data_IF_585391008191
#
_entry.id   IF_585391008191
#
_cell.length_a   1.000
_cell.length_b   1.000
_cell.length_c   1.000
_cell.angle_alpha   90.00
_cell.angle_beta   90.00
_cell.angle_gamma   90.00
#
_symmetry.space_group_name_H-M   'P 1'
#
loop_
_entity.id
_entity.type
_entity.pdbx_description
1 polymer ?
#
# COMPACT_ATOMS: atom_id res chain seq x y z
N UNK A 1 14.84 -10.96 10.01
CA UNK A 1 14.49 -11.28 11.07
C UNK A 1 12.96 -11.49 11.47
N UNK A 2 12.63 -12.49 12.78
CA UNK A 2 10.86 -12.53 13.03
C UNK A 2 11.26 -11.62 14.23
N UNK A 3 10.23 -10.07 13.98
CA UNK A 3 9.66 -8.87 14.47
C UNK A 3 8.42 -9.87 15.22
N UNK A 4 8.33 -9.29 16.83
CA UNK A 4 7.09 -9.52 17.61
C UNK A 4 6.08 -8.26 17.22
N UNK A 5 5.10 -8.50 16.98
CA UNK A 5 4.26 -7.51 16.89
C UNK A 5 3.24 -7.85 17.89
N UNK A 6 2.74 -6.63 18.23
CA UNK A 6 1.21 -6.48 19.46
C UNK A 6 0.39 -5.44 18.80
N UNK A 7 0.85 -4.28 18.88
CA UNK A 7 -0.36 -2.88 17.92
C UNK A 7 -1.04 -3.51 16.45
N UNK A 8 0.38 -4.16 15.71
CA UNK A 8 -0.26 -4.47 14.37
C UNK A 8 -0.99 -5.40 14.66
N UNK A 9 -1.22 -6.01 15.19
CA UNK A 9 -2.06 -7.62 15.09
C UNK A 9 -3.33 -7.11 15.70
N UNK A 10 -3.65 -5.62 15.54
CA UNK A 10 -5.10 -5.05 15.66
C UNK A 10 -5.89 -5.75 14.65
N UNK A 11 -7.87 -5.90 15.12
CA UNK A 11 -8.27 -5.95 14.25
C UNK A 11 -8.72 -5.62 12.86
N UNK A 12 -9.01 -5.51 11.42
CA UNK A 12 -9.47 -4.42 10.38
C UNK A 12 -10.20 -5.08 9.77
N UNK A 13 -11.32 -4.20 10.47
CA UNK A 13 -12.78 -4.51 9.82
C UNK A 13 -13.39 -5.81 10.22
N UNK A 14 -14.25 -6.43 9.40
CA UNK A 14 -14.66 -8.23 9.27
C UNK A 14 -13.25 -8.70 8.79
N UNK A 15 -12.06 -8.53 8.24
CA UNK A 15 -11.16 -9.30 7.87
C UNK A 15 -10.18 -9.93 8.79
N UNK A 16 -10.28 -9.81 10.05
CA UNK A 16 -9.39 -9.93 11.15
C UNK A 16 -8.29 -9.57 10.97
N UNK A 17 -6.95 -10.15 11.80
CA UNK A 17 -5.95 -9.43 11.92
C UNK A 17 -4.42 -10.04 10.35
N UNK A 18 -3.43 -8.89 10.48
CA UNK A 18 -2.84 -8.98 9.35
C UNK A 18 -1.78 -10.18 9.76
N UNK A 19 -1.20 -10.95 8.66
CA UNK A 19 -0.15 -11.86 8.96
C UNK A 19 1.11 -11.52 9.52
N UNK A 20 1.54 -11.74 10.00
CA UNK A 20 3.19 -11.72 10.44
C UNK A 20 4.23 -11.72 9.16
N UNK A 21 3.95 -12.49 8.36
CA UNK A 21 4.76 -12.63 7.21
C UNK A 21 4.69 -11.52 6.12
N UNK A 22 3.19 -10.45 6.47
CA UNK A 22 3.06 -9.44 5.56
C UNK A 22 3.55 -7.98 5.97
N UNK A 23 3.43 -7.94 7.45
CA UNK A 23 3.91 -7.11 8.46
C UNK A 23 5.74 -7.09 8.27
N UNK A 24 6.41 -8.09 8.21
CA UNK A 24 8.18 -8.24 8.22
C UNK A 24 8.01 -7.48 6.48
N UNK A 25 7.19 -7.77 5.63
CA UNK A 25 7.81 -7.42 4.18
C UNK A 25 7.25 -5.92 4.37
N UNK A 26 6.66 -5.64 4.95
CA UNK A 26 6.25 -3.92 4.84
C UNK A 26 7.44 -3.27 5.11
N UNK A 27 8.19 -3.42 6.41
CA UNK A 27 9.26 -3.34 7.26
C UNK A 27 10.41 -3.12 6.79
N UNK A 28 10.75 -4.33 6.35
CA UNK A 28 11.88 -5.13 5.18
C UNK A 28 11.84 -3.88 4.07
N UNK A 29 10.92 -3.29 3.33
CA UNK A 29 10.44 -2.44 2.32
C UNK A 29 11.04 -1.08 3.25
N UNK A 30 10.40 -0.83 3.46
CA UNK A 30 10.30 0.74 4.26
C UNK A 30 11.96 1.08 5.01
N UNK A 31 12.34 0.26 5.55
CA UNK A 31 13.90 0.46 5.69
C UNK A 31 15.09 0.80 4.22
N UNK A 32 14.36 0.47 3.28
CA UNK A 32 14.86 0.46 2.25
C UNK A 32 14.63 1.06 0.72
N UNK A 33 13.25 1.49 1.59
CA UNK A 33 12.26 2.92 1.00
C UNK A 33 13.05 4.05 0.78
N UNK A 34 13.19 5.08 -0.88
CA UNK A 34 13.73 6.49 -0.96
C UNK A 34 12.52 7.33 0.11
N UNK A 35 13.10 8.09 0.63
CA UNK A 35 12.60 8.88 1.45
C UNK A 35 11.50 9.70 0.76
N UNK A 36 11.98 10.07 -0.28
CA UNK A 36 11.00 11.40 -0.99
C UNK A 36 9.49 10.39 -1.23
N UNK A 37 9.39 9.12 -1.22
CA UNK A 37 8.14 8.80 -1.38
C UNK A 37 7.29 9.25 -0.05
N UNK A 38 7.83 9.62 1.20
CA UNK A 38 7.25 10.02 2.66
C UNK A 38 7.15 11.67 2.69
N UNK A 39 8.16 12.38 1.96
CA UNK A 39 8.48 13.79 2.03
C UNK A 39 6.81 14.64 2.45
N UNK A 40 6.68 15.65 2.34
CA UNK A 40 5.74 16.53 2.41
C UNK A 40 5.67 16.93 0.81
N UNK A 41 4.40 17.22 0.14
CA UNK A 41 3.78 17.72 -0.83
C UNK A 41 2.64 18.47 -0.60
N UNK A 42 2.88 19.48 -2.25
CA UNK A 42 1.63 19.90 -2.25
C UNK A 42 0.12 19.22 -2.76
N UNK A 43 0.10 18.12 -2.89
CA UNK A 43 -1.23 17.47 -3.45
C UNK A 43 -2.27 17.21 -2.18
N UNK A 44 -3.21 16.81 -2.65
CA UNK A 44 -4.30 16.16 -1.86
C UNK A 44 -4.09 14.67 -1.49
N UNK A 45 -3.04 14.00 -1.00
CA UNK A 45 -2.49 12.80 -0.96
C UNK A 45 -3.22 11.87 0.64
N UNK A 46 -2.36 10.99 0.55
CA UNK A 46 -3.10 9.99 2.00
C UNK A 46 -2.72 10.66 3.18
N UNK A 47 -1.65 11.12 3.45
CA UNK A 47 -1.31 12.07 4.52
C UNK A 47 -2.69 13.22 4.68
N UNK A 48 -2.97 13.98 3.88
CA UNK A 48 -4.12 14.55 4.12
C UNK A 48 -5.13 14.36 4.08
N UNK A 49 -5.57 12.87 4.00
CA UNK A 49 -7.16 11.91 4.19
C UNK A 49 -7.16 11.17 5.88
N UNK A 50 -5.41 11.04 6.64
CA UNK A 50 -5.29 10.06 7.71
C UNK A 50 -5.07 11.33 9.04
N UNK A 51 -4.61 12.56 8.34
CA UNK A 51 -4.25 13.65 9.62
C UNK A 51 -4.86 13.48 11.04
N UNK A 52 -6.46 13.60 10.66
CA UNK A 52 -7.07 13.62 11.97
C UNK A 52 -6.74 12.27 12.85
N UNK A 53 -6.74 11.12 12.19
CA UNK A 53 -6.54 10.17 12.74
C UNK A 53 -5.07 9.75 13.31
N UNK A 54 -3.98 10.26 12.21
CA UNK A 54 -2.43 9.95 12.80
C UNK A 54 -1.95 10.84 12.94
N UNK A 55 -2.13 12.34 12.81
CA UNK A 55 -1.18 13.54 13.07
C UNK A 55 -1.52 13.81 14.30
N UNK A 56 -0.61 14.72 14.69
CA UNK A 56 0.39 15.77 13.91
C UNK A 56 1.71 15.32 13.34
N UNK A 57 2.35 15.46 12.59
CA UNK A 57 3.70 15.00 11.22
C UNK A 57 5.23 15.27 12.52
N UNK A 58 5.60 14.53 12.68
CA UNK A 58 6.81 14.49 13.15
C UNK A 58 8.47 14.38 12.54
N UNK A 59 7.94 14.26 11.03
CA UNK A 59 9.26 13.84 10.50
C UNK A 59 9.10 12.67 9.28
N UNK A 60 10.18 12.53 8.33
CA UNK A 60 10.07 11.89 7.44
C UNK A 60 9.61 9.68 8.55
N UNK A 61 10.15 9.96 9.35
CA UNK A 61 10.33 8.38 10.00
C UNK A 61 8.84 8.07 10.76
N UNK A 62 8.19 9.11 10.84
CA UNK A 62 6.69 8.84 11.50
C UNK A 62 6.04 8.93 10.44
N UNK A 63 6.28 9.55 9.24
CA UNK A 63 5.39 9.77 8.15
C UNK A 63 5.69 8.19 7.18
N UNK A 64 7.13 7.38 7.22
CA UNK A 64 7.24 6.30 7.05
C UNK A 64 6.14 5.18 7.61
N UNK A 65 6.06 5.41 8.99
CA UNK A 65 5.53 4.77 9.81
C UNK A 65 3.64 4.64 9.81
N UNK A 66 3.57 5.48 9.04
CA UNK A 66 1.66 6.22 9.06
C UNK A 66 1.70 5.73 7.61
N UNK A 67 2.43 5.84 6.49
CA UNK A 67 2.06 4.66 5.27
C UNK A 67 2.25 3.09 5.54
N UNK A 68 2.88 3.06 6.69
CA UNK A 68 2.35 1.54 7.20
C UNK A 68 1.54 1.28 7.41
N UNK A 69 1.00 1.79 8.44
CA UNK A 69 -0.20 1.99 9.05
C UNK A 69 -1.06 1.74 7.48
N UNK A 70 -1.43 2.62 7.34
CA UNK A 70 -2.30 2.65 5.62
C UNK A 70 -2.27 1.67 5.51
N UNK A 71 -1.21 1.14 4.69
CA UNK A 71 -0.85 0.07 3.80
C UNK A 71 -1.68 -1.58 4.42
N UNK A 72 -1.33 -0.92 6.22
CA UNK A 72 -1.41 -2.54 6.60
C UNK A 72 -3.31 -2.96 6.76
N UNK A 73 -3.87 -1.50 7.22
CA UNK A 73 -5.28 -1.63 6.83
C UNK A 73 -5.76 -1.78 5.63
N UNK A 74 -5.12 -0.99 4.41
CA UNK A 74 -5.54 -1.35 3.02
C UNK A 74 -5.45 -2.46 2.49
N UNK A 75 -4.33 -3.31 2.78
CA UNK A 75 -4.41 -4.66 2.34
C UNK A 75 -5.46 -5.43 2.64
N UNK A 76 -5.81 -4.98 4.12
CA UNK A 76 -6.94 -5.76 4.59
C UNK A 76 -8.25 -5.35 3.92
N UNK A 77 -8.33 -4.42 3.55
CA UNK A 77 -9.93 -3.56 3.36
C UNK A 77 -9.45 -4.77 1.31
N UNK A 78 -9.00 -4.71 0.78
CA UNK A 78 -8.84 -4.72 -0.91
C UNK A 78 -8.50 -6.48 -0.86
N UNK A 79 -7.87 -6.55 0.26
CA UNK A 79 -7.59 -8.64 -0.37
C UNK A 79 -7.51 -8.93 0.84
N UNK A 80 -8.05 -8.67 2.17
CA UNK A 80 -7.98 -9.85 3.54
C UNK A 80 -5.73 -10.28 3.36
N UNK A 81 -5.13 -8.95 2.84
CA UNK A 81 -3.39 -9.82 3.05
C UNK A 81 -3.18 -10.89 1.93
N UNK A 82 -4.07 -11.00 0.53
CA UNK A 82 -3.67 -11.68 -0.37
C UNK A 82 -3.44 -11.60 -1.29
N UNK A 83 -1.87 -11.74 -1.54
CA UNK A 83 -1.15 -11.32 -2.38
C UNK A 83 -1.18 -11.76 -4.29
N UNK A 84 -2.20 -12.92 -4.11
CA UNK A 84 -2.42 -13.50 -5.31
C UNK A 84 -4.21 -13.11 -5.96
N UNK A 85 -4.64 -11.77 -4.66
CA UNK A 85 -6.22 -11.96 -5.62
C UNK A 85 -5.80 -10.72 -6.57
N UNK A 86 -6.91 -11.07 -7.35
CA UNK A 86 -7.49 -10.09 -8.40
C UNK A 86 -8.77 -11.18 -9.64
N UNK A 87 -8.70 -10.43 -10.67
CA UNK A 87 -10.06 -11.22 -11.16
C UNK A 87 -9.92 -12.47 -11.55
N UNK A 88 -11.42 -13.45 -11.46
CA UNK A 88 -11.57 -14.64 -11.91
C UNK A 88 -11.64 -14.44 -13.27
N UNK A 89 -10.51 -15.40 -13.27
CA UNK A 89 -10.49 -15.69 -15.45
C UNK A 89 -11.88 -16.65 -15.99
N UNK A 90 -12.50 -16.82 -15.07
CA UNK A 90 -13.57 -17.45 -15.27
C UNK A 90 -14.55 -16.78 -16.45
N UNK A 91 -14.82 -15.73 -16.09
CA UNK A 91 -15.98 -14.57 -16.22
C UNK A 91 -15.58 -13.95 -17.67
N UNK A 92 -15.76 -13.96 -18.92
CA UNK A 92 -16.15 -13.21 -19.79
C UNK A 92 -16.32 -11.87 -20.23
N UNK A 93 -16.93 -11.26 -19.14
CA UNK A 93 -17.77 -10.25 -19.28
C UNK A 93 -16.90 -9.04 -18.75
N UNK A 94 -15.43 -9.21 -17.91
CA UNK A 94 -14.62 -8.06 -17.11
C UNK A 94 -13.90 -7.81 -18.03
N UNK A 95 -13.22 -6.35 -18.01
CA UNK A 95 -13.08 -5.48 -18.67
C UNK A 95 -11.25 -5.99 -18.94
N UNK A 96 -10.63 -5.13 -19.81
CA UNK A 96 -9.55 -5.26 -20.36
C UNK A 96 -8.60 -5.21 -19.12
N UNK A 97 -7.24 -5.52 -19.55
CA UNK A 97 -5.68 -5.92 -18.66
C UNK A 97 -5.40 -5.05 -17.79
N UNK A 98 -5.88 -3.43 -18.34
CA UNK A 98 -5.40 -2.12 -17.66
C UNK A 98 -6.26 -2.08 -16.53
N UNK A 99 -7.98 -2.63 -16.88
CA UNK A 99 -9.00 -2.06 -15.50
C UNK A 99 -8.32 -3.28 -14.66
N UNK A 100 -7.91 -4.29 -14.43
CA UNK A 100 -8.18 -5.35 -13.77
C UNK A 100 -7.38 -4.76 -12.26
N UNK A 101 -8.23 -5.12 -11.48
CA UNK A 101 -7.87 -4.80 -9.93
C UNK A 101 -6.53 -5.61 -9.30
N UNK A 102 -5.59 -5.82 -9.51
CA UNK A 102 -4.57 -6.80 -9.19
C UNK A 102 -3.61 -6.93 -7.65
N UNK A 103 -3.41 -8.22 -7.50
CA UNK A 103 -2.75 -8.38 -5.97
C UNK A 103 -2.96 -7.80 -4.55
N UNK A 104 -1.92 -7.38 -3.38
CA UNK A 104 -3.16 -7.45 -1.89
C UNK A 104 -3.59 -5.71 -2.10
N UNK A 105 -3.29 -4.98 -2.71
CA UNK A 105 -3.77 -3.88 -2.82
C UNK A 105 -4.64 -3.01 -3.90
N UNK A 106 -4.98 -4.27 -4.81
CA UNK A 106 -6.04 -4.10 -5.88
C UNK A 106 -5.67 -3.27 -6.42
N UNK A 107 -4.43 -2.72 -6.91
CA UNK A 107 -4.21 -1.21 -8.17
C UNK A 107 -4.20 -2.01 -9.50
N UNK A 108 -5.21 -1.51 -10.34
CA UNK A 108 -4.75 -1.30 -11.87
C UNK A 108 -3.73 -1.04 -12.92
N UNK A 109 -3.51 -1.45 -14.19
CA UNK A 109 -2.69 -0.66 -14.91
C UNK A 109 -2.66 0.51 -15.23
N UNK A 110 -4.02 1.28 -15.56
CA UNK A 110 -4.52 2.25 -15.99
C UNK A 110 -3.97 3.44 -14.60
N UNK A 111 -3.11 2.85 -13.48
CA UNK A 111 -2.94 3.62 -12.83
C UNK A 111 -1.66 4.24 -12.54
N UNK A 112 -1.39 3.61 -13.39
CA UNK A 112 0.17 3.61 -14.26
C UNK A 112 0.45 5.30 -15.18
N UNK A 113 -0.23 5.44 -15.43
CA UNK A 113 -0.53 7.04 -16.09
C UNK A 113 -1.10 8.12 -15.70
N UNK A 114 -1.05 7.96 -14.01
CA UNK A 114 -0.67 9.22 -13.12
C UNK A 114 0.56 9.78 -12.93
N UNK A 115 1.49 9.33 -12.67
CA UNK A 115 2.71 9.76 -12.64
C UNK A 115 3.87 9.05 -13.45
N UNK A 116 4.80 9.78 -14.15
CA UNK A 116 5.93 8.97 -14.71
C UNK A 116 6.42 7.85 -14.38
N UNK A 117 6.62 8.56 -12.42
CA UNK A 117 7.52 7.52 -11.94
C UNK A 117 6.89 6.20 -11.77
N UNK A 118 6.06 6.06 -11.42
CA UNK A 118 4.75 4.73 -11.50
C UNK A 118 5.38 4.15 -12.65
N UNK A 119 4.91 4.16 -13.71
CA UNK A 119 5.41 3.82 -15.28
C UNK A 119 6.85 3.52 -15.31
N UNK A 120 7.37 4.13 -14.29
CA UNK A 120 9.29 3.83 -14.61
C UNK A 120 9.74 3.03 -13.70
N UNK A 121 9.03 2.63 -12.14
CA UNK A 121 8.99 1.46 -11.35
C UNK A 121 8.73 0.24 -12.28
N UNK A 122 7.58 0.04 -13.04
CA UNK A 122 7.48 -1.26 -13.29
C UNK A 122 8.43 -1.35 -14.63
N UNK A 123 8.90 -0.48 -15.25
CA UNK A 123 10.34 -1.27 -16.51
C UNK A 123 11.03 -1.26 -15.73
N UNK A 124 11.81 -0.53 -14.39
CA UNK A 124 12.94 -0.84 -14.07
C UNK A 124 13.04 -2.04 -13.06
N UNK A 125 11.72 -2.63 -12.86
CA UNK A 125 11.59 -3.49 -12.48
C UNK A 125 11.22 -5.22 -13.21
N UNK A 126 10.82 -4.54 -14.52
CA UNK A 126 10.27 -5.99 -15.14
C UNK A 126 10.78 -6.02 -16.68
N UNK A 127 11.49 -4.73 -17.41
CA UNK A 127 11.75 -4.23 -18.87
C UNK A 127 10.62 -3.45 -19.65
N UNK A 128 9.52 -3.79 -18.97
CA UNK A 128 8.39 -3.78 -19.37
C UNK A 128 7.33 -2.59 -18.54
N UNK A 129 6.30 -2.40 -19.69
CA UNK A 129 5.31 -1.22 -18.96
C UNK A 129 3.44 -1.91 -19.09
N UNK A 130 3.44 -2.71 -19.53
CA UNK A 130 2.30 -3.13 -20.04
C UNK A 130 1.74 -3.66 -19.15
N UNK A 131 -0.20 -3.49 -19.73
CA UNK A 131 -0.72 -4.05 -17.47
C UNK A 131 -0.91 -5.32 -17.68
N UNK A 132 -0.67 -6.29 -18.45
CA UNK A 132 -0.48 -7.92 -18.28
C UNK A 132 1.08 -7.82 -17.70
N UNK A 133 2.15 -7.19 -17.32
CA UNK A 133 3.48 -7.43 -16.94
C UNK A 133 2.96 -6.98 -15.68
N UNK A 134 2.05 -5.30 -15.74
CA UNK A 134 1.80 -4.72 -14.15
C UNK A 134 0.86 -5.95 -13.12
N UNK A 135 0.19 -6.42 -13.83
CA UNK A 135 -0.62 -7.99 -13.19
C UNK A 135 0.18 -8.70 -12.43
N UNK A 136 0.92 -9.60 -13.23
CA UNK A 136 2.09 -10.59 -13.11
C UNK A 136 2.82 -10.23 -12.01
N UNK A 137 3.49 -8.79 -12.19
CA UNK A 137 4.53 -8.29 -11.25
C UNK A 137 4.32 -7.93 -9.50
N UNK A 138 2.62 -7.18 -9.70
CA UNK A 138 1.89 -7.02 -8.57
C UNK A 138 1.64 -8.10 -7.60
N UNK A 139 1.45 -8.88 -8.62
CA UNK A 139 1.54 -10.67 -7.61
C UNK A 139 1.99 -11.03 -7.20
N UNK A 140 3.63 -11.25 -7.78
CA UNK A 140 4.75 -11.97 -7.58
C UNK A 140 5.57 -11.66 -7.38
N UNK A 141 6.10 -9.72 -7.53
CA UNK A 141 7.00 -9.40 -6.58
C UNK A 141 6.33 -8.16 -5.74
N UNK A 142 6.14 -8.74 -3.89
CA UNK A 142 6.03 -8.13 -3.28
C UNK A 142 6.23 -6.83 -3.05
N UNK A 143 7.25 -6.58 -2.72
CA UNK A 143 8.45 -5.44 -2.80
C UNK A 143 8.08 -4.15 -3.57
N UNK A 144 7.89 -4.52 -5.42
CA UNK A 144 6.71 -3.46 -6.41
C UNK A 144 5.27 -3.40 -6.05
N UNK A 145 4.65 -4.12 -5.74
CA UNK A 145 3.58 -4.23 -5.16
C UNK A 145 3.65 -2.96 -3.75
N UNK A 146 3.92 -3.10 -2.39
CA UNK A 146 4.15 -2.09 -1.95
C UNK A 146 4.39 -0.65 -2.00
N UNK A 147 5.93 -0.96 -2.73
CA UNK A 147 6.25 0.58 -3.45
C UNK A 147 5.31 1.35 -4.56
N UNK A 148 4.89 0.29 -5.29
CA UNK A 148 4.02 1.12 -5.96
C UNK A 148 2.64 1.48 -5.77
N UNK A 149 1.86 0.99 -4.71
CA UNK A 149 0.69 1.41 -3.96
C UNK A 149 1.43 2.73 -2.90
N UNK A 150 2.47 2.74 -2.13
CA UNK A 150 2.68 3.76 -1.50
C UNK A 150 3.10 5.15 -2.66
N UNK A 151 3.58 4.88 -3.75
CA UNK A 151 3.50 6.02 -4.56
C UNK A 151 2.70 6.17 -5.09
N UNK A 152 1.71 5.24 -5.45
CA UNK A 152 0.24 6.03 -5.63
C UNK A 152 -0.63 6.50 -4.94
N UNK A 153 -0.55 6.34 -3.37
CA UNK A 153 -1.13 7.13 -2.46
C UNK A 153 -0.21 8.07 -1.55
N UNK A 154 0.42 8.70 -2.49
CA UNK A 154 1.68 10.04 -2.73
C UNK A 154 1.07 11.05 -3.70
N UNK A 155 0.57 10.25 -5.03
CA UNK A 155 -0.11 11.01 -6.17
C UNK A 155 -1.54 11.53 -5.60
N UNK A 156 -2.76 10.27 -5.11
CA UNK A 156 -4.09 10.51 -4.73
C UNK A 156 -4.43 9.56 -4.42
N UNK A 157 -5.64 9.95 -3.60
CA UNK A 157 -6.32 8.76 -2.93
C UNK A 157 -7.99 8.33 -3.19
N UNK A 158 -7.82 8.64 -4.65
CA UNK A 158 -9.29 8.74 -5.45
C UNK A 158 -9.03 7.35 -6.18
N UNK A 159 -8.28 7.03 -6.40
CA UNK A 159 -7.81 4.99 -7.00
C UNK A 159 -7.96 3.67 -6.08
N UNK A 160 -8.25 4.64 -4.60
CA UNK A 160 -8.52 3.57 -3.83
C UNK A 160 -9.69 3.74 -3.02
N UNK A 161 -10.93 3.13 -3.80
CA UNK A 161 -12.26 3.17 -2.89
C UNK A 161 -12.40 3.36 -1.79
N UNK A 162 -11.91 2.57 -0.76
CA UNK A 162 -11.60 2.54 1.03
C UNK A 162 -10.79 3.75 1.52
N UNK A 163 -9.87 4.33 0.58
CA UNK A 163 -9.00 5.42 1.31
C UNK A 163 -9.71 6.61 0.73
N UNK A 164 -11.15 6.78 -0.66
CA UNK A 164 -11.14 7.89 -1.27
C UNK A 164 -12.54 8.35 -0.15
N UNK A 165 -13.36 7.05 0.37
CA UNK A 165 -14.31 7.21 1.53
C UNK A 165 -14.22 7.66 2.12
N UNK A 166 -13.09 7.10 2.73
CA UNK A 166 -11.80 7.21 4.47
C UNK A 166 -12.61 5.75 5.07
N UNK A 167 -12.93 4.60 4.35
CA UNK A 167 -13.42 3.35 5.19
C UNK A 167 -12.62 3.03 5.77
N UNK A 168 -11.30 2.99 5.77
CA UNK A 168 -9.91 3.11 6.65
C UNK A 168 -9.83 3.53 7.47
N UNK A 169 -10.18 4.82 7.70
CA UNK A 169 -9.55 5.73 9.12
C UNK A 169 -10.24 5.32 10.32
N UNK A 170 -11.58 4.60 10.71
CA UNK A 170 -11.86 3.88 11.85
C UNK A 170 -10.58 2.87 12.23
N UNK A 171 -9.93 2.29 11.54
CA UNK A 171 -9.17 0.87 11.91
C UNK A 171 -7.54 1.53 11.89
N UNK A 172 -7.42 2.76 11.63
CA UNK A 172 -6.28 2.92 11.89
C UNK A 172 -6.05 3.47 12.98
N UNK A 173 -4.43 3.38 14.15
CA UNK A 173 -4.09 3.19 15.09
C UNK A 173 -3.28 3.74 15.10
N UNK A 174 -3.09 4.68 16.43
CA UNK A 174 -1.86 5.59 16.72
C UNK A 174 -0.67 4.38 17.19
N UNK A 175 -1.04 3.48 17.93
CA UNK A 175 -0.18 2.58 18.51
C UNK A 175 0.97 1.51 17.69
N UNK A 176 -0.11 1.68 16.43
CA UNK A 176 0.33 0.78 15.39
C UNK A 176 1.28 1.46 14.63
N UNK A 177 1.23 2.81 14.53
CA UNK A 177 2.21 3.98 13.80
C UNK A 177 3.15 4.16 14.89
N UNK A 178 3.12 3.82 16.08
CA UNK A 178 4.42 3.95 16.88
C UNK A 178 5.01 2.54 17.21
N UNK A 179 4.72 1.71 17.03
CA UNK A 179 5.32 0.14 17.25
C UNK A 179 5.89 0.12 15.47
N UNK A 180 5.37 0.71 14.58
CA UNK A 180 6.43 0.39 13.27
C UNK A 180 7.45 1.31 13.30
N UNK A 181 7.57 2.91 14.04
CA UNK A 181 8.60 3.44 14.40
C UNK A 181 9.38 3.06 15.05
N UNK A 182 9.33 1.67 15.95
CA UNK A 182 10.53 1.37 16.90
C UNK A 182 11.13 0.69 16.07
N UNK A 183 10.52 -0.48 14.92
CA UNK A 183 11.02 -1.22 14.43
C UNK A 183 11.64 -0.68 12.97
N UNK A 184 11.46 0.61 12.20
CA UNK A 184 12.24 1.63 11.53
C UNK A 184 13.36 1.99 12.25
N UNK A 185 13.57 2.31 13.29
CA UNK A 185 14.49 2.77 14.45
C UNK A 185 15.75 1.62 14.52
N UNK A 186 15.49 0.79 14.33
CA UNK A 186 16.61 -0.56 14.60
C UNK A 186 16.84 -0.43 13.61
#
# INVERSE_FOLDING_TARGET
MTRKFIACKQQVFNRGVPPDSFLNELIDWAKQAPDDIFTPNDKHDIYSNVKPELGPWQGVLHRKAVMLEVLRVLGGFESSWNWNEGRDTTNPDSNTPCSEEAGIFQCSGDSMDFDPSLKKLLKDTSGKTDCETFIKVSKSNHKFAIEYCARLLRFTVNHHGPVKRKEINPWLKRNAVVEFQGFLSD
#
